data_IF_690378656079
#
_entry.id   IF_690378656079
#
_cell.length_a   1.000
_cell.length_b   1.000
_cell.length_c   1.000
_cell.angle_alpha   90.00
_cell.angle_beta   90.00
_cell.angle_gamma   90.00
#
_symmetry.space_group_name_H-M   'P 1'
#
loop_
_entity.id
_entity.type
_entity.pdbx_description
1 polymer ?
#
# COMPACT_ATOMS: atom_id res chain seq x y z
N UNK A 1 -5.11 19.40 0.02
CA UNK A 1 -4.62 18.81 -1.57
C UNK A 1 -2.75 18.10 -1.21
N UNK A 2 -3.38 16.54 -1.97
CA UNK A 2 -1.77 15.73 -2.21
C UNK A 2 -0.87 16.79 -2.98
N UNK A 3 -0.10 16.74 -2.24
CA UNK A 3 1.70 16.88 -3.29
C UNK A 3 1.94 15.90 -4.44
N UNK A 4 2.69 16.42 -5.56
CA UNK A 4 3.32 15.72 -6.47
C UNK A 4 4.13 14.39 -6.14
N UNK A 5 4.81 14.36 -4.81
CA UNK A 5 5.67 13.58 -4.09
C UNK A 5 4.74 12.57 -3.47
N UNK A 6 3.59 12.72 -3.09
CA UNK A 6 2.72 11.79 -2.87
C UNK A 6 2.15 10.94 -3.76
N UNK A 7 1.47 11.39 -4.98
CA UNK A 7 0.98 10.96 -6.07
C UNK A 7 2.51 9.61 -6.92
N UNK A 8 3.38 10.29 -6.49
CA UNK A 8 4.49 9.23 -6.98
C UNK A 8 4.63 7.87 -5.91
N UNK A 9 4.57 8.41 -4.72
CA UNK A 9 4.68 7.69 -3.85
C UNK A 9 3.73 6.50 -3.71
N UNK A 10 2.60 6.98 -3.87
CA UNK A 10 1.43 5.78 -4.07
C UNK A 10 1.81 5.14 -5.31
N UNK A 11 1.82 5.63 -6.69
CA UNK A 11 2.19 4.70 -8.16
C UNK A 11 3.61 4.12 -7.38
N UNK A 12 4.55 3.96 -6.68
CA UNK A 12 5.78 3.65 -6.07
C UNK A 12 5.11 2.28 -5.38
N UNK A 13 4.53 2.55 -4.53
CA UNK A 13 3.63 1.52 -3.58
C UNK A 13 2.73 0.38 -4.36
N UNK A 14 2.23 1.01 -4.79
CA UNK A 14 1.34 0.40 -6.15
C UNK A 14 1.65 -0.96 -6.99
N UNK A 15 2.61 0.04 -7.51
CA UNK A 15 3.79 -1.46 -8.47
C UNK A 15 4.77 -2.04 -7.64
N UNK A 16 5.45 -1.77 -6.81
CA UNK A 16 5.61 -2.95 -5.58
C UNK A 16 4.67 -4.04 -5.13
N UNK A 17 3.40 -3.58 -4.62
CA UNK A 17 2.58 -4.26 -4.06
C UNK A 17 2.03 -5.67 -5.06
N UNK A 18 1.89 -5.04 -6.66
CA UNK A 18 1.41 -5.43 -7.67
C UNK A 18 2.71 -6.37 -8.02
N UNK A 19 3.77 -6.31 -7.93
CA UNK A 19 5.28 -7.26 -8.46
C UNK A 19 5.07 -8.32 -7.42
N UNK A 20 4.67 -7.65 -6.03
CA UNK A 20 4.62 -8.73 -5.16
C UNK A 20 3.51 -10.09 -6.01
N UNK A 21 2.28 -9.69 -6.07
CA UNK A 21 0.99 -10.41 -6.25
C UNK A 21 1.52 -11.13 -7.54
N UNK A 22 2.40 -10.85 -8.43
CA UNK A 22 2.96 -11.58 -9.42
C UNK A 22 3.80 -12.70 -8.88
N UNK A 23 4.67 -12.42 -8.80
CA UNK A 23 5.55 -13.13 -7.76
C UNK A 23 4.92 -14.82 -6.80
N UNK A 24 4.13 -14.14 -6.11
CA UNK A 24 2.97 -14.74 -5.57
C UNK A 24 1.92 -15.22 -6.09
N UNK A 25 1.45 -15.59 -6.96
CA UNK A 25 0.31 -15.85 -8.13
C UNK A 25 -1.12 -16.39 -6.97
N UNK A 26 -0.66 -17.15 -5.85
CA UNK A 26 -1.57 -17.87 -4.76
C UNK A 26 -1.97 -17.30 -3.71
N UNK A 27 -1.62 -15.73 -3.31
CA UNK A 27 -1.76 -14.83 -2.27
C UNK A 27 -2.69 -13.80 -3.42
N UNK A 28 -4.38 -13.26 -2.35
CA UNK A 28 -5.36 -12.92 -2.65
C UNK A 28 -5.38 -11.47 -1.91
N UNK A 29 -4.61 -11.58 -0.67
CA UNK A 29 -4.91 -10.79 0.01
C UNK A 29 -3.48 -10.46 1.32
N UNK A 30 -3.04 -9.16 1.34
CA UNK A 30 -1.74 -9.40 2.42
C UNK A 30 -2.53 -7.98 3.08
N UNK A 31 -1.40 -8.02 4.43
CA UNK A 31 -1.72 -7.57 5.48
C UNK A 31 -0.58 -5.75 4.94
N UNK A 32 -0.96 -4.76 4.49
CA UNK A 32 0.08 -3.57 4.56
C UNK A 32 1.31 -3.78 5.21
N UNK A 33 1.02 -3.91 6.01
CA UNK A 33 2.77 -3.61 7.08
C UNK A 33 3.19 -5.39 7.03
N UNK A 34 2.71 -6.18 6.21
CA UNK A 34 3.81 -7.48 5.77
C UNK A 34 4.78 -7.14 4.82
N UNK A 35 4.12 -6.04 4.15
CA UNK A 35 5.26 -5.68 2.32
C UNK A 35 6.27 -4.04 3.56
N UNK A 36 6.47 -3.83 4.30
CA UNK A 36 7.24 -2.55 4.98
C UNK A 36 8.44 -3.16 4.17
N UNK A 37 8.99 -3.83 4.61
CA UNK A 37 10.42 -4.72 4.07
C UNK A 37 10.71 -4.45 2.54
N UNK A 38 9.73 -4.60 1.34
CA UNK A 38 9.64 -4.32 0.33
C UNK A 38 9.92 -3.03 0.29
N UNK A 39 9.00 -2.03 0.90
CA UNK A 39 8.42 -1.04 0.28
C UNK A 39 9.85 -0.38 0.67
N UNK A 40 10.68 -0.30 1.96
CA UNK A 40 11.73 -0.05 2.35
C UNK A 40 13.18 -0.54 1.34
N UNK A 41 12.96 -1.60 0.92
CA UNK A 41 14.19 -2.14 -0.34
C UNK A 41 13.93 -1.02 -1.46
N UNK A 42 12.55 -0.98 -1.42
CA UNK A 42 12.30 0.05 -3.07
C UNK A 42 12.47 1.30 -2.84
N UNK A 43 12.87 1.64 -1.66
CA UNK A 43 13.19 3.24 -1.27
C UNK A 43 12.09 3.73 -0.92
N UNK A 44 10.91 3.73 -0.57
CA UNK A 44 9.88 4.40 -0.39
C UNK A 44 9.47 4.81 1.13
N UNK A 45 9.89 3.87 2.15
CA UNK A 45 10.28 4.25 3.58
C UNK A 45 11.28 4.40 3.72
N UNK A 46 12.13 4.77 4.38
CA UNK A 46 13.91 4.99 5.33
C UNK A 46 13.87 3.41 5.88
N UNK A 47 12.69 3.27 6.70
CA UNK A 47 12.67 2.22 8.13
C UNK A 47 11.64 1.68 8.21
N UNK A 48 10.85 1.07 8.93
CA UNK A 48 9.99 0.87 9.60
C UNK A 48 9.86 0.89 10.94
N UNK A 49 9.12 1.37 11.52
CA UNK A 49 8.78 2.29 12.32
C UNK A 49 7.65 1.92 13.38
N UNK A 50 7.09 0.77 14.53
CA UNK A 50 6.32 0.22 14.95
C UNK A 50 5.27 -0.35 14.24
N UNK A 51 5.79 -1.52 13.55
CA UNK A 51 5.19 -2.36 12.80
C UNK A 51 4.22 -1.87 11.54
N UNK A 52 5.00 -0.90 10.83
CA UNK A 52 4.21 -0.23 9.43
C UNK A 52 3.79 0.96 10.05
N UNK A 53 3.85 1.50 10.89
CA UNK A 53 3.30 3.33 11.24
C UNK A 53 3.46 3.92 10.11
N UNK A 54 4.91 4.28 8.99
CA UNK A 54 5.13 5.02 8.38
C UNK A 54 3.83 4.91 7.16
N UNK A 55 3.61 3.43 6.77
CA UNK A 55 2.36 3.16 5.47
C UNK A 55 0.91 3.75 6.32
N UNK A 56 1.05 3.36 7.70
CA UNK A 56 -0.34 3.59 8.57
C UNK A 56 -0.72 4.98 8.34
N UNK A 57 0.29 5.96 8.24
CA UNK A 57 -0.10 7.24 8.54
C UNK A 57 -0.10 7.96 7.33
N UNK A 58 0.99 7.09 6.31
CA UNK A 58 0.65 7.52 4.88
C UNK A 58 -1.10 7.20 4.21
N UNK A 59 -1.42 5.88 4.05
CA UNK A 59 -2.61 5.69 3.92
C UNK A 59 -3.21 6.20 4.24
N UNK A 60 -3.77 6.69 5.44
CA UNK A 60 -4.45 7.19 6.04
C UNK A 60 -4.67 8.72 5.44
N UNK A 61 -3.22 9.34 5.24
CA UNK A 61 -3.14 10.91 4.53
C UNK A 61 -4.34 11.20 3.40
N UNK A 62 -3.95 9.56 2.84
CA UNK A 62 -4.40 9.32 1.24
C UNK A 62 -6.40 9.15 1.65
N UNK A 63 -6.48 8.27 2.36
CA UNK A 63 -7.81 8.56 2.76
C UNK A 63 -8.32 9.49 3.01
N UNK A 64 -7.53 10.81 4.02
CA UNK A 64 -8.43 11.75 4.41
C UNK A 64 -8.14 12.90 3.06
N UNK A 65 -7.71 12.63 2.05
CA UNK A 65 -7.26 13.19 0.75
C UNK A 65 -8.35 12.66 -0.52
N UNK A 66 -9.34 11.75 -0.11
CA UNK A 66 -9.57 11.31 -1.50
C UNK A 66 -8.43 10.39 -2.09
N UNK A 67 -7.52 10.44 -1.68
CA UNK A 67 -6.58 9.60 -2.35
C UNK A 67 -6.12 8.17 -2.95
N UNK A 68 -6.91 7.73 -2.19
CA UNK A 68 -6.99 6.13 -2.40
C UNK A 68 -7.32 5.51 -3.92
N UNK A 69 -7.74 6.11 -4.98
CA UNK A 69 -8.14 5.89 -5.98
C UNK A 69 -6.51 5.92 -6.91
N UNK A 70 -5.86 6.63 -6.55
CA UNK A 70 -4.25 6.54 -6.75
C UNK A 70 -3.73 5.03 -7.39
N UNK A 71 -4.09 3.93 -6.35
CA UNK A 71 -3.66 2.60 -6.73
C UNK A 71 -4.63 2.33 -7.81
N UNK A 72 -3.67 1.72 -8.83
CA UNK A 72 -4.40 1.84 -9.94
C UNK A 72 -4.60 -0.33 -10.43
N UNK A 73 -3.36 -0.18 -10.23
CA UNK A 73 -3.24 -2.00 -10.17
C UNK A 73 -3.41 -3.02 -8.85
N UNK A 74 -3.74 -1.99 -7.67
CA UNK A 74 -4.16 -3.21 -6.46
C UNK A 74 -5.40 -2.10 -5.54
N UNK A 75 -6.09 -3.16 -5.12
CA UNK A 75 -7.07 -2.76 -4.22
C UNK A 75 -6.96 -2.30 -2.88
N UNK A 76 -6.74 -1.11 -1.93
CA UNK A 76 -6.67 -1.19 -0.84
C UNK A 76 -7.91 -1.13 -0.18
N UNK A 77 -7.61 -1.76 1.14
CA UNK A 77 -9.29 -2.08 2.15
C UNK A 77 -8.64 -2.27 3.60
N UNK A 78 -9.49 -1.25 3.95
CA UNK A 78 -9.19 -0.98 5.25
C UNK A 78 -10.30 -1.96 6.29
N UNK A 79 -10.04 -2.76 7.12
CA UNK A 79 -11.26 -3.34 7.86
C UNK A 79 -10.85 -3.00 8.98
N UNK A 80 -12.67 -2.77 9.59
CA UNK A 80 -12.88 -1.92 10.98
C UNK A 80 -12.35 -2.50 11.88
N UNK A 81 -12.82 -3.83 11.80
CA UNK A 81 -12.35 -4.48 13.59
C UNK A 81 -11.00 -4.40 13.40
N UNK A 82 -10.02 -4.28 13.24
CA UNK A 82 -8.67 -4.45 13.74
C UNK A 82 -7.83 -2.72 12.96
N UNK A 83 -8.72 -2.42 12.61
CA UNK A 83 -7.88 -0.74 11.79
C UNK A 83 -6.70 -0.99 10.97
N UNK A 84 -6.51 -2.87 10.44
CA UNK A 84 -5.50 -2.83 9.69
C UNK A 84 -5.66 -2.50 7.94
N UNK A 85 -5.13 -2.51 7.35
CA UNK A 85 -4.66 -1.77 5.76
C UNK A 85 -4.32 -3.26 5.26
N UNK A 86 -4.94 -3.65 4.16
CA UNK A 86 -4.62 -4.44 3.44
C UNK A 86 -4.65 -4.56 1.65
N UNK A 87 -3.82 -4.96 1.26
CA UNK A 87 -3.48 -5.15 0.10
C UNK A 87 -4.50 -5.94 -0.46
N UNK A 88 -4.94 -5.86 -1.46
CA UNK A 88 -5.81 -7.13 -2.77
C UNK A 88 -5.79 -6.94 -3.94
N UNK A 89 -5.25 -8.40 -4.08
CA UNK A 89 -4.93 -8.24 -5.94
C UNK A 89 -6.03 -8.07 -6.42
N UNK A 90 -6.01 -6.85 -7.41
CA UNK A 90 -7.32 -7.23 -8.44
C UNK A 90 -7.22 -8.04 -9.40
N UNK A 91 -8.03 -9.17 -9.56
CA UNK A 91 -8.37 -9.82 -10.37
C UNK A 91 -9.00 -8.83 -11.31
N UNK A 92 -8.92 -9.09 -12.73
CA UNK A 92 -9.01 -8.47 -14.07
C UNK A 92 -10.29 -9.30 -13.98
N UNK A 93 -11.90 -8.79 -13.84
CA UNK A 93 -13.18 -9.18 -14.48
C UNK A 93 -12.69 -8.82 -15.79
#
# INVERSE_FOLDING_TARGET
>A
MLSEYNIQKAGTIDQIVFDYFKLHPKVKEIQAKDLMEDFIKGGVFSKDYKDGLPLRDFLKKLEDNDGLDLFKQTKLIRKVENKYWFFVKKTKK
#
